data_IF_300955328680
#
_entry.id   IF_300955328680
#
_cell.length_a   1.000
_cell.length_b   1.000
_cell.length_c   1.000
_cell.angle_alpha   90.00
_cell.angle_beta   90.00
_cell.angle_gamma   90.00
#
_symmetry.space_group_name_H-M   'P 1'
#
loop_
_entity.id
_entity.type
_entity.pdbx_description
1 polymer ?
#
# COMPACT_ATOMS: atom_id res chain seq x y z
N UNK A 1 16.43 34.86 4.21
CA UNK A 1 16.98 33.70 4.18
C UNK A 1 17.26 32.67 3.22
N UNK A 2 17.77 32.40 2.21
CA UNK A 2 17.69 31.65 0.96
C UNK A 2 17.82 29.94 2.02
N UNK A 3 16.06 29.20 2.07
CA UNK A 3 16.09 28.07 2.28
C UNK A 3 16.66 27.42 0.98
N UNK A 4 17.89 26.77 1.26
CA UNK A 4 18.07 25.46 0.87
C UNK A 4 17.52 24.17 0.83
N UNK A 5 16.46 24.52 0.38
CA UNK A 5 15.61 23.00 0.60
C UNK A 5 15.94 21.72 -0.87
N UNK A 6 16.42 20.95 -0.23
CA UNK A 6 17.00 20.16 -1.58
C UNK A 6 15.98 19.24 -2.08
N UNK A 7 16.07 19.03 -3.31
CA UNK A 7 14.70 17.98 -3.81
C UNK A 7 14.43 16.99 -3.05
N UNK A 8 15.03 16.45 -2.50
CA UNK A 8 15.21 15.02 -1.48
C UNK A 8 13.58 15.88 -0.62
N UNK A 9 13.68 16.56 0.31
CA UNK A 9 13.28 17.40 1.42
C UNK A 9 11.78 17.67 0.54
N UNK A 10 11.86 18.47 -0.29
CA UNK A 10 10.82 19.04 -1.34
C UNK A 10 9.94 17.73 -1.50
N UNK A 11 10.58 16.94 -2.13
CA UNK A 11 9.44 15.63 -2.59
C UNK A 11 8.82 14.81 -0.69
N UNK A 12 9.29 14.58 -0.17
CA UNK A 12 8.91 14.40 0.75
C UNK A 12 7.84 15.14 1.74
N UNK A 13 8.15 16.77 1.65
CA UNK A 13 7.32 17.62 2.04
C UNK A 13 6.08 17.80 1.44
N UNK A 14 6.23 18.01 0.02
CA UNK A 14 5.05 17.63 -1.28
C UNK A 14 4.06 15.96 -0.97
N UNK A 15 4.64 15.11 -0.70
CA UNK A 15 3.92 14.31 -0.06
C UNK A 15 2.92 14.53 1.09
N UNK A 16 3.53 14.88 2.30
CA UNK A 16 3.12 15.01 3.16
C UNK A 16 1.70 16.23 3.43
N UNK A 17 1.69 17.04 2.58
CA UNK A 17 0.99 17.71 1.93
C UNK A 17 -0.11 17.30 1.35
N UNK A 18 -0.04 16.85 0.34
CA UNK A 18 -0.96 15.91 -0.61
C UNK A 18 -1.81 15.21 0.21
N UNK A 19 -1.30 14.67 1.04
CA UNK A 19 -1.39 13.20 1.91
C UNK A 19 -2.53 14.21 3.17
N UNK A 20 -2.42 15.09 3.29
CA UNK A 20 -3.04 16.34 4.19
C UNK A 20 -4.64 16.33 3.54
N UNK A 21 -4.21 17.28 2.32
CA UNK A 21 -5.18 17.42 1.51
C UNK A 21 -6.25 16.80 0.96
N UNK A 22 -5.58 15.43 0.86
CA UNK A 22 -6.63 14.57 0.18
C UNK A 22 -7.39 13.81 1.52
N UNK A 23 -6.54 13.80 2.60
CA UNK A 23 -7.70 13.18 4.04
C UNK A 23 -8.80 14.06 4.08
N UNK A 24 -8.60 15.37 4.05
CA UNK A 24 -9.43 16.68 4.64
C UNK A 24 -10.63 16.34 3.23
N UNK A 25 -9.99 16.27 2.17
CA UNK A 25 -11.17 16.14 1.10
C UNK A 25 -11.97 15.26 1.29
N UNK A 26 -11.45 13.68 1.50
CA UNK A 26 -12.56 12.40 1.96
C UNK A 26 -13.52 12.77 2.63
N UNK A 27 -12.76 13.04 4.21
CA UNK A 27 -13.47 13.69 5.04
C UNK A 27 -14.43 14.88 4.97
N UNK A 28 -14.71 15.55 4.18
CA UNK A 28 -15.55 16.25 3.49
C UNK A 28 -16.55 15.95 2.51
N UNK A 29 -15.86 15.01 1.47
CA UNK A 29 -17.07 14.36 0.87
C UNK A 29 -17.76 13.02 1.42
N UNK A 30 -16.93 12.53 2.69
CA UNK A 30 -18.07 11.84 3.67
C UNK A 30 -18.94 12.33 4.14
N UNK A 31 -18.54 13.80 4.63
CA UNK A 31 -19.76 14.84 5.25
C UNK A 31 -20.50 14.82 4.46
N UNK A 32 -20.56 15.24 3.09
CA UNK A 32 -21.67 15.45 2.42
C UNK A 32 -22.51 14.61 2.06
N UNK A 33 -21.85 13.47 1.78
CA UNK A 33 -22.59 12.32 1.64
C UNK A 33 -23.49 11.56 2.78
N UNK A 34 -23.39 11.64 3.92
CA UNK A 34 -23.56 11.40 5.13
C UNK A 34 -25.05 12.73 5.26
N UNK A 35 -25.04 13.82 4.97
CA UNK A 35 -26.20 14.98 5.08
C UNK A 35 -26.85 14.90 4.14
N UNK A 36 -26.71 14.05 2.44
CA UNK A 36 -27.62 13.73 1.76
C UNK A 36 -28.37 12.64 1.97
N UNK A 37 -27.47 11.56 2.58
CA UNK A 37 -28.41 10.62 3.13
C UNK A 37 -29.41 10.62 3.80
N UNK A 38 -28.98 11.64 4.57
CA UNK A 38 -29.94 11.99 6.59
C UNK A 38 -31.44 12.57 5.99
N UNK A 39 -30.93 13.82 4.83
CA UNK A 39 -32.04 14.29 4.28
C UNK A 39 -33.11 13.93 3.52
N UNK A 40 -32.73 12.87 3.02
CA UNK A 40 -33.40 12.22 1.69
C UNK A 40 -33.95 10.87 2.69
N UNK A 41 -33.43 10.56 3.99
CA UNK A 41 -34.37 9.82 5.10
C UNK A 41 -35.40 10.73 5.82
N UNK A 42 -35.12 11.98 6.18
CA UNK A 42 -36.02 12.55 6.68
C UNK A 42 -37.20 13.09 5.86
N UNK A 43 -36.53 13.63 4.91
CA UNK A 43 -37.97 13.37 3.84
C UNK A 43 -38.87 12.37 3.41
N UNK A 44 -38.65 11.01 3.06
CA UNK A 44 -38.82 9.86 3.01
C UNK A 44 -39.72 9.29 4.23
N UNK A 45 -39.08 9.82 5.26
CA UNK A 45 -40.44 9.59 6.63
C UNK A 45 -41.79 10.50 6.57
N UNK A 46 -41.54 11.80 6.31
CA UNK A 46 -42.18 12.73 6.20
C UNK A 46 -43.62 12.23 5.06
N UNK A 47 -42.91 12.07 3.77
CA UNK A 47 -43.58 11.72 2.57
C UNK A 47 -44.38 10.47 2.64
N UNK A 48 -43.85 9.26 3.94
CA UNK A 48 -44.84 8.29 4.24
C UNK A 48 -45.84 8.24 4.90
N UNK A 49 -45.46 9.09 5.75
CA UNK A 49 -46.27 9.60 7.44
C UNK A 49 -47.47 10.10 6.67
N UNK A 50 -47.56 11.33 5.58
CA UNK A 50 -48.15 11.75 5.01
C UNK A 50 -48.79 11.11 3.98
N UNK A 51 -48.19 9.76 2.93
CA UNK A 51 -49.36 9.06 2.29
C UNK A 51 -50.10 8.15 3.18
N UNK A 52 -49.65 7.97 4.65
CA UNK A 52 -50.42 7.09 5.29
C UNK A 52 -51.85 8.11 5.52
N UNK A 53 -51.86 9.34 5.59
CA UNK A 53 -52.67 10.15 6.64
C UNK A 53 -53.82 10.25 4.80
N UNK A 54 -53.05 11.06 3.90
CA UNK A 54 -54.00 11.37 2.68
C UNK A 54 -53.32 10.36 1.85
N UNK A 55 -53.65 9.09 0.96
CA UNK A 55 -53.14 8.31 -0.03
C UNK A 55 -53.06 9.58 -0.93
N UNK A 56 -52.25 9.96 -2.02
CA UNK A 56 -51.80 10.15 -3.34
C UNK A 56 -51.18 9.62 -4.11
N UNK A 57 -51.31 9.43 -5.49
CA UNK A 57 -50.26 8.50 -6.62
C UNK A 57 -49.43 9.06 -7.06
N UNK A 58 -49.17 10.72 -7.28
CA UNK A 58 -48.16 11.37 -6.91
C UNK A 58 -47.39 11.19 -6.13
N UNK A 59 -47.42 11.24 -4.71
CA UNK A 59 -46.66 11.09 -3.20
C UNK A 59 -45.98 9.65 -3.78
N UNK A 60 -46.48 8.54 -4.07
CA UNK A 60 -46.20 7.06 -4.07
C UNK A 60 -44.74 7.31 -5.05
N UNK A 61 -45.08 7.83 -6.25
CA UNK A 61 -44.29 7.99 -7.23
C UNK A 61 -42.72 8.77 -6.69
N UNK A 62 -43.13 9.42 -6.00
CA UNK A 62 -41.79 10.86 -5.52
C UNK A 62 -40.95 9.31 -3.94
N UNK A 63 -41.88 9.06 -3.50
CA UNK A 63 -41.32 8.03 -2.52
C UNK A 63 -40.70 6.60 -3.25
N UNK A 64 -41.30 6.06 -4.51
CA UNK A 64 -40.25 5.31 -4.88
C UNK A 64 -38.97 6.06 -5.00
N UNK A 65 -38.79 6.67 -5.69
CA UNK A 65 -38.21 7.66 -6.25
C UNK A 65 -36.63 8.23 -5.39
N UNK A 66 -37.53 8.65 -3.60
CA UNK A 66 -36.07 8.63 -3.07
C UNK A 66 -35.74 7.37 -2.72
N UNK A 67 -36.75 5.99 -2.50
CA UNK A 67 -36.19 4.80 -2.24
C UNK A 67 -35.07 4.09 -3.24
N UNK A 68 -35.06 4.85 -4.39
CA UNK A 68 -34.39 4.28 -5.20
C UNK A 68 -32.67 5.14 -5.06
N UNK A 69 -32.92 6.32 -4.79
CA UNK A 69 -31.54 7.15 -4.46
C UNK A 69 -30.92 6.91 -3.25
N UNK A 70 -31.87 6.57 -2.21
CA UNK A 70 -30.96 5.57 -0.68
C UNK A 70 -30.48 4.64 -1.54
N UNK A 71 -31.23 3.94 -2.20
CA UNK A 71 -30.64 2.26 -2.97
C UNK A 71 -29.29 2.27 -3.53
N UNK A 72 -29.35 3.58 -3.72
CA UNK A 72 -28.21 3.24 -5.39
C UNK A 72 -26.85 3.68 -3.89
N UNK A 73 -27.09 4.72 -3.02
CA UNK A 73 -26.29 5.71 -2.12
C UNK A 73 -25.46 4.11 -1.31
N UNK A 74 -26.57 3.34 -0.75
CA UNK A 74 -26.22 2.03 -0.16
C UNK A 74 -25.47 0.99 -0.99
N UNK A 75 -25.83 0.68 -2.55
CA UNK A 75 -25.33 -0.30 -2.82
C UNK A 75 -24.18 0.14 -3.62
N UNK A 76 -23.43 1.77 -3.60
CA UNK A 76 -22.17 2.64 -4.21
C UNK A 76 -21.35 1.86 -2.62
N UNK A 77 -21.81 2.54 -1.87
CA UNK A 77 -21.10 2.15 -0.77
C UNK A 77 -20.68 1.11 -0.32
N UNK A 78 -21.76 -0.39 -0.41
CA UNK A 78 -21.18 -1.53 -0.04
C UNK A 78 -20.37 -1.84 -1.36
N UNK A 79 -20.44 -1.62 -2.22
CA UNK A 79 -19.54 -1.70 -3.37
C UNK A 79 -18.17 -1.31 -2.88
N UNK A 80 -17.77 -0.42 -2.62
CA UNK A 80 -16.60 0.23 -2.19
C UNK A 80 -16.14 -0.31 -1.36
N UNK A 81 -16.78 -0.81 -0.22
CA UNK A 81 -16.11 -1.84 0.67
C UNK A 81 -16.09 -3.45 0.49
N UNK A 82 -16.64 -3.88 -0.24
CA UNK A 82 -16.72 -4.76 -0.91
C UNK A 82 -15.17 -5.07 -1.63
N UNK A 83 -15.10 -4.16 -2.46
CA UNK A 83 -13.66 -3.87 -3.36
C UNK A 83 -12.55 -3.27 -1.81
N UNK A 84 -12.53 -2.70 -0.94
CA UNK A 84 -11.77 -2.56 0.23
C UNK A 84 -11.40 -3.51 0.77
N UNK A 85 -12.59 -4.69 1.41
CA UNK A 85 -12.03 -5.67 2.13
C UNK A 85 -11.98 -7.14 0.76
N UNK A 86 -11.35 -6.82 -0.61
CA UNK A 86 -10.83 -7.78 -1.70
C UNK A 86 -11.11 -8.98 -1.00
N UNK A 87 -12.85 -9.39 -0.45
CA UNK A 87 -12.90 -10.26 -0.59
C UNK A 87 -13.82 -10.80 -1.74
N UNK A 88 -13.08 -11.24 -2.78
CA UNK A 88 -13.92 -12.04 -3.91
C UNK A 88 -15.21 -12.96 -3.49
N UNK A 89 -15.30 -13.29 -2.35
CA UNK A 89 -16.47 -14.04 -1.59
C UNK A 89 -17.53 -12.96 -1.58
N UNK A 90 -17.55 -11.72 -1.21
CA UNK A 90 -18.67 -10.95 -1.13
C UNK A 90 -19.16 -10.18 -2.62
N UNK A 91 -18.11 -11.03 -3.54
CA UNK A 91 -19.00 -10.86 -4.83
C UNK A 91 -19.80 -11.52 -5.59
N UNK A 92 -19.56 -12.40 -4.90
CA UNK A 92 -20.57 -13.95 -5.64
C UNK A 92 -21.41 -14.24 -4.42
N UNK A 93 -21.70 -14.30 -3.15
CA UNK A 93 -22.53 -13.71 -2.41
C UNK A 93 -23.81 -12.83 -1.68
N UNK A 94 -24.73 -12.83 -2.37
CA UNK A 94 -25.41 -11.65 -2.21
C UNK A 94 -26.32 -11.60 -1.20
N UNK A 95 -25.76 -12.39 -0.25
CA UNK A 95 -26.26 -12.58 1.20
C UNK A 95 -25.61 -13.05 2.53
N UNK A 96 -25.11 -12.42 3.34
CA UNK A 96 -23.79 -12.84 4.61
C UNK A 96 -24.98 -13.57 5.81
N UNK A 97 -24.29 -14.61 5.28
CA UNK A 97 -25.08 -15.97 6.40
C UNK A 97 -23.61 -15.87 7.44
N UNK A 98 -24.08 -15.56 8.97
CA UNK A 98 -23.79 -15.94 9.78
C UNK A 98 -22.58 -16.72 10.04
N UNK A 99 -22.35 -18.21 9.72
CA UNK A 99 -21.46 -19.18 9.12
C UNK A 99 -20.04 -18.57 8.02
N UNK A 100 -20.30 -17.53 7.53
CA UNK A 100 -19.17 -16.62 6.70
C UNK A 100 -18.65 -15.79 7.16
N UNK A 101 -19.14 -15.13 8.12
CA UNK A 101 -18.48 -14.18 9.00
C UNK A 101 -17.70 -14.62 10.31
N UNK A 102 -17.96 -16.08 10.67
CA UNK A 102 -17.20 -16.54 11.92
C UNK A 102 -16.07 -16.87 10.80
N UNK A 103 -16.43 -17.81 9.64
CA UNK A 103 -15.37 -18.17 8.79
C UNK A 103 -13.78 -17.42 8.78
N UNK A 104 -14.37 -16.34 8.37
CA UNK A 104 -13.48 -15.33 7.74
C UNK A 104 -12.40 -14.23 8.78
N UNK A 105 -13.40 -14.08 10.48
CA UNK A 105 -13.28 -13.88 11.42
C UNK A 105 -11.66 -14.99 12.00
N UNK A 106 -12.35 -16.25 12.04
CA UNK A 106 -11.41 -17.01 12.31
C UNK A 106 -10.34 -17.34 11.19
N UNK A 107 -10.26 -17.34 10.11
CA UNK A 107 -8.67 -16.85 9.82
C UNK A 107 -7.90 -15.69 9.81
N UNK A 108 -8.53 -14.72 10.00
CA UNK A 108 -8.28 -13.45 10.83
C UNK A 108 -7.38 -13.65 11.69
N UNK A 109 -8.01 -14.11 12.57
CA UNK A 109 -7.07 -14.64 14.21
C UNK A 109 -6.30 -15.61 13.77
N UNK A 110 -6.20 -16.70 13.06
CA UNK A 110 -5.27 -17.06 12.63
C UNK A 110 -3.79 -16.83 12.27
N UNK A 111 -4.17 -15.40 11.81
CA UNK A 111 -3.19 -14.63 10.79
C UNK A 111 -2.21 -13.96 11.51
N UNK A 112 -3.67 -13.44 12.85
CA UNK A 112 -2.76 -12.39 13.87
C UNK A 112 -1.81 -12.85 14.70
N UNK A 113 -0.89 -12.32 14.97
CA UNK A 113 0.09 -12.99 16.23
C UNK A 113 -0.12 -12.23 16.73
N UNK A 114 -0.55 -12.62 18.01
CA UNK A 114 -1.74 -12.39 19.26
C UNK A 114 -0.32 -12.86 20.66
N UNK A 115 0.71 -13.81 20.61
CA UNK A 115 1.45 -14.09 21.33
C UNK A 115 2.72 -14.42 21.00
N UNK A 116 3.65 -14.31 21.78
CA UNK A 116 5.43 -14.41 21.39
C UNK A 116 6.08 -15.28 22.64
N UNK A 117 6.93 -15.55 22.26
CA UNK A 117 7.78 -16.75 23.13
C UNK A 117 9.10 -15.60 23.38
N UNK A 118 9.11 -15.07 24.87
CA UNK A 118 10.30 -14.48 25.02
C UNK A 118 11.63 -15.35 25.48
N UNK A 119 13.04 -14.49 25.60
CA UNK A 119 14.24 -15.37 25.06
C UNK A 119 13.91 -15.97 26.51
N UNK A 120 13.36 -16.15 27.87
CA UNK A 120 13.25 -16.75 28.78
C UNK A 120 11.87 -18.14 28.50
N UNK A 121 11.63 -17.94 27.58
CA UNK A 121 10.90 -19.00 26.87
C UNK A 121 9.03 -19.13 27.30
N UNK A 122 8.92 -17.63 28.32
CA UNK A 122 7.87 -17.66 28.54
C UNK A 122 6.95 -16.74 27.34
N UNK A 123 5.46 -17.53 27.55
CA UNK A 123 4.70 -16.52 26.58
C UNK A 123 4.08 -15.11 26.99
N UNK A 124 4.30 -14.19 26.17
CA UNK A 124 3.98 -13.18 26.60
C UNK A 124 2.43 -12.55 25.31
N UNK A 125 1.65 -11.84 25.78
CA UNK A 125 0.18 -11.59 25.22
C UNK A 125 0.54 -10.02 24.94
N UNK A 126 1.69 -9.11 25.84
CA UNK A 126 1.76 -7.45 25.49
C UNK A 126 2.13 -6.69 24.39
N UNK A 127 1.48 -6.42 23.47
CA UNK A 127 1.91 -5.94 22.54
C UNK A 127 3.38 -5.23 22.26
N UNK A 128 3.76 -4.28 23.41
CA UNK A 128 4.52 -3.32 23.15
C UNK A 128 6.27 -4.52 23.59
N UNK A 129 6.10 -5.41 24.18
CA UNK A 129 6.86 -6.26 24.54
C UNK A 129 6.92 -7.86 23.05
N UNK A 130 5.81 -8.38 22.40
CA UNK A 130 5.61 -8.49 21.08
C UNK A 130 6.59 -7.96 20.21
N UNK A 131 6.52 -6.05 19.92
CA UNK A 131 6.85 -5.67 19.03
C UNK A 131 8.25 -5.56 19.40
N UNK A 132 8.87 -5.02 20.29
CA UNK A 132 10.63 -5.20 21.24
C UNK A 132 11.12 -6.61 20.56
N UNK A 133 10.57 -7.79 21.02
CA UNK A 133 11.26 -8.92 20.87
C UNK A 133 11.48 -9.38 19.08
N UNK A 134 10.37 -8.89 18.46
CA UNK A 134 10.25 -8.91 16.72
C UNK A 134 11.27 -8.06 16.15
N UNK A 135 11.64 -6.49 16.76
CA UNK A 135 12.42 -5.97 16.47
C UNK A 135 13.60 -5.76 16.59
N UNK A 136 13.95 -6.95 17.64
CA UNK A 136 15.40 -7.21 17.60
C UNK A 136 15.80 -8.32 17.08
N UNK A 137 15.13 -9.22 16.80
CA UNK A 137 15.16 -10.38 15.97
C UNK A 137 15.70 -9.90 14.73
N UNK A 138 14.90 -9.29 14.37
CA UNK A 138 15.06 -8.91 12.40
C UNK A 138 15.94 -7.33 12.30
N UNK A 139 16.38 -6.67 14.09
CA UNK A 139 17.82 -6.07 13.70
C UNK A 139 18.87 -6.67 13.84
N UNK A 140 19.12 -7.64 14.55
CA UNK A 140 20.00 -8.14 14.79
C UNK A 140 20.68 -9.54 13.54
N UNK A 141 19.08 -10.01 12.70
CA UNK A 141 19.18 -10.90 11.50
C UNK A 141 19.83 -10.10 10.39
N UNK A 142 19.21 -8.71 10.14
CA UNK A 142 20.06 -8.27 9.11
C UNK A 142 21.01 -7.13 9.38
N UNK A 143 21.54 -6.90 10.90
CA UNK A 143 22.50 -6.30 10.78
C UNK A 143 23.99 -7.04 10.70
N UNK A 144 23.81 -8.54 10.57
CA UNK A 144 24.54 -9.08 9.79
C UNK A 144 25.04 -8.88 8.47
N UNK A 145 26.09 -7.53 8.35
CA UNK A 145 27.06 -7.25 6.67
C UNK A 145 27.73 -8.29 6.48
N UNK A 146 27.84 -8.87 5.25
CA UNK A 146 28.78 -9.74 4.74
C UNK A 146 30.56 -8.98 4.58
N UNK A 147 30.84 -8.95 5.86
CA UNK A 147 32.26 -8.24 6.10
C UNK A 147 33.64 -8.74 5.35
N UNK A 148 33.23 -9.78 4.77
CA UNK A 148 34.43 -10.70 4.14
C UNK A 148 34.64 -10.95 2.56
N UNK A 149 35.20 -9.00 2.46
CA UNK A 149 35.55 -8.70 0.89
C UNK A 149 36.18 -9.92 0.54
N UNK A 150 36.94 -10.54 1.33
CA UNK A 150 38.60 -11.28 0.71
C UNK A 150 37.59 -12.89 0.06
N UNK A 151 36.70 -13.42 0.96
CA UNK A 151 35.88 -14.64 0.36
C UNK A 151 34.98 -14.14 -0.86
N UNK A 152 34.50 -12.80 -0.69
CA UNK A 152 33.88 -12.68 -2.27
C UNK A 152 34.83 -12.67 -2.99
N UNK A 153 35.87 -11.79 -2.75
CA UNK A 153 36.82 -11.95 -4.04
C UNK A 153 37.00 -13.45 -4.66
N UNK A 154 37.40 -14.60 -3.29
CA UNK A 154 38.03 -15.53 -3.89
C UNK A 154 36.76 -16.06 -4.48
N UNK A 155 35.33 -16.03 -4.10
CA UNK A 155 34.51 -17.09 -5.49
C UNK A 155 34.12 -15.94 -6.56
N UNK A 156 34.27 -14.58 -6.56
CA UNK A 156 34.41 -13.69 -7.72
C UNK A 156 35.73 -14.75 -8.70
N UNK A 157 36.64 -14.91 -8.32
CA UNK A 157 38.00 -15.57 -9.10
C UNK A 157 37.60 -16.73 -9.85
N UNK A 158 36.85 -17.53 -8.47
CA UNK A 158 37.22 -18.99 -8.54
C UNK A 158 35.88 -19.27 -9.92
N UNK A 159 35.14 -18.23 -10.15
CA UNK A 159 34.04 -18.45 -10.81
C UNK A 159 34.28 -18.22 -12.38
N UNK A 160 35.16 -17.00 -12.61
CA UNK A 160 36.04 -16.84 -13.78
C UNK A 160 34.71 -15.73 -14.46
N UNK A 161 33.97 -15.26 -13.60
CA UNK A 161 32.13 -14.67 -14.51
C UNK A 161 32.81 -13.71 -15.20
N UNK A 162 31.94 -13.82 -16.51
CA UNK A 162 32.07 -13.05 -18.05
C UNK A 162 32.48 -11.41 -17.77
N UNK A 163 33.21 -10.88 -18.17
CA UNK A 163 33.07 -9.18 -17.54
C UNK A 163 32.13 -8.84 -18.83
N UNK A 164 31.47 -7.98 -18.58
CA UNK A 164 30.57 -7.24 -18.69
C UNK A 164 31.40 -6.03 -19.68
N UNK A 165 31.36 -6.18 -21.32
CA UNK A 165 32.45 -4.59 -21.59
C UNK A 165 31.38 -3.65 -22.26
N UNK A 166 30.45 -4.36 -23.39
CA UNK A 166 29.98 -3.23 -24.19
C UNK A 166 28.49 -2.85 -23.70
N UNK A 167 28.13 -3.89 -22.74
CA UNK A 167 27.08 -4.05 -21.68
C UNK A 167 27.28 -2.47 -20.49
N UNK A 168 28.31 -2.79 -20.16
CA UNK A 168 28.24 -1.84 -19.36
C UNK A 168 28.00 -0.16 -19.62
N UNK A 169 28.26 -0.35 -20.48
CA UNK A 169 28.14 1.53 -21.05
C UNK A 169 26.40 1.72 -21.42
N UNK A 170 25.67 0.51 -21.45
CA UNK A 170 24.33 0.57 -21.50
C UNK A 170 23.55 0.36 -20.50
N UNK A 171 24.80 -0.01 -18.56
CA UNK A 171 23.38 -0.20 -18.00
C UNK A 171 24.11 1.46 -16.85
N UNK A 172 24.97 2.54 -17.66
CA UNK A 172 25.61 3.42 -16.88
C UNK A 172 25.15 4.46 -17.75
N UNK A 173 23.74 4.27 -18.87
CA UNK A 173 23.56 5.39 -19.31
C UNK A 173 22.30 5.94 -18.60
N UNK A 174 22.24 7.40 -18.81
CA UNK A 174 21.20 8.11 -17.97
C UNK A 174 19.78 7.46 -18.36
N UNK A 175 19.22 7.75 -16.85
CA UNK A 175 17.74 7.33 -17.14
C UNK A 175 17.31 8.72 -17.99
N UNK A 176 15.97 8.04 -18.71
CA UNK A 176 14.93 8.91 -19.11
C UNK A 176 13.62 9.42 -18.48
N UNK A 177 12.68 10.33 -18.71
CA UNK A 177 11.28 10.54 -18.31
C UNK A 177 10.71 9.64 -18.78
N UNK A 178 10.52 8.87 -20.11
CA UNK A 178 9.76 7.86 -20.70
C UNK A 178 9.92 6.45 -20.14
N UNK A 179 11.11 6.06 -19.61
CA UNK A 179 11.28 4.93 -19.10
C UNK A 179 10.85 5.32 -17.43
N UNK A 180 10.67 6.07 -16.46
CA UNK A 180 10.07 5.89 -15.67
C UNK A 180 8.56 5.93 -15.63
N UNK A 181 7.79 6.88 -16.68
CA UNK A 181 6.95 6.57 -17.35
C UNK A 181 5.80 5.21 -17.82
N UNK A 182 6.95 4.28 -17.79
CA UNK A 182 6.70 3.10 -18.62
C UNK A 182 6.84 2.04 -17.57
N UNK A 183 7.99 2.07 -16.72
CA UNK A 183 7.44 1.76 -14.90
C UNK A 183 6.54 2.02 -14.55
N UNK A 184 6.07 3.20 -14.43
CA UNK A 184 4.63 3.19 -13.83
C UNK A 184 3.18 2.68 -14.65
N UNK A 185 3.44 2.96 -15.88
CA UNK A 185 2.08 2.09 -16.02
C UNK A 185 2.51 0.66 -15.63
N UNK A 186 3.49 -0.17 -15.41
CA UNK A 186 3.63 -1.55 -15.77
C UNK A 186 3.58 -1.47 -13.91
N UNK A 187 3.29 -0.62 -13.23
CA UNK A 187 3.06 -0.89 -11.54
C UNK A 187 1.69 -1.80 -11.51
N UNK A 188 1.65 -2.90 -10.66
CA UNK A 188 0.40 -3.49 -9.91
C UNK A 188 -0.31 -2.75 -9.32
N UNK A 189 -1.69 -3.44 -9.79
CA UNK A 189 -3.14 -2.33 -9.22
C UNK A 189 -3.19 -3.28 -7.96
N UNK A 190 -3.71 -2.93 -7.08
CA UNK A 190 -4.12 -3.33 -5.77
C UNK A 190 -3.54 -3.83 -4.97
N UNK A 191 -2.34 -2.82 -4.49
CA UNK A 191 -0.75 -3.75 -3.81
C UNK A 191 -1.27 -2.49 -2.50
N UNK A 192 -0.99 -3.31 -1.27
CA UNK A 192 -0.47 -2.25 -0.32
C UNK A 192 0.55 -1.31 -0.60
N UNK A 193 -0.02 -0.06 -0.05
CA UNK A 193 0.87 1.36 -0.01
C UNK A 193 1.84 0.79 0.90
N UNK A 194 2.92 1.74 0.86
CA UNK A 194 4.59 1.66 1.80
C UNK A 194 3.61 2.73 3.16
N UNK A 195 4.58 3.31 3.90
CA UNK A 195 4.09 4.34 5.11
C UNK A 195 3.63 5.67 4.54
N UNK A 196 3.71 5.86 3.34
CA UNK A 196 3.39 7.34 2.98
C UNK A 196 1.97 7.00 2.18
N UNK A 197 1.59 5.76 2.02
CA UNK A 197 0.21 5.92 1.76
C UNK A 197 -0.52 6.43 0.66
N UNK A 198 0.43 6.35 -0.48
CA UNK A 198 0.29 6.46 -1.98
C UNK A 198 0.24 4.88 -2.80
N UNK A 199 -0.60 5.12 -3.00
CA UNK A 199 -0.55 3.70 -4.05
C UNK A 199 -0.16 3.90 -5.53
N UNK A 200 -0.42 2.23 -5.67
CA UNK A 200 0.24 2.46 -7.48
C UNK A 200 -0.49 2.75 -8.54
N UNK A 201 -2.07 3.21 -8.08
CA UNK A 201 -3.43 3.55 -9.06
C UNK A 201 -2.90 5.07 -8.77
N UNK A 202 -2.30 5.80 -7.83
CA UNK A 202 -2.03 7.06 -7.47
C UNK A 202 -1.75 7.71 -8.64
N UNK A 203 -0.18 6.89 -8.83
CA UNK A 203 0.85 7.03 -9.45
C UNK A 203 0.53 6.99 -10.57
N UNK A 204 -0.38 5.47 -11.54
CA UNK A 204 -0.84 5.56 -12.66
C UNK A 204 -1.92 6.55 -13.06
N UNK A 205 -2.90 7.03 -12.04
CA UNK A 205 -3.84 8.28 -12.62
C UNK A 205 -3.25 9.23 -12.85
N UNK A 206 -1.84 9.92 -12.28
CA UNK A 206 -1.22 11.21 -11.80
C UNK A 206 0.13 11.41 -12.69
N UNK A 207 0.19 10.05 -13.62
CA UNK A 207 1.70 9.98 -13.88
C UNK A 207 2.56 11.11 -14.50
N UNK A 208 1.96 12.27 -15.24
CA UNK A 208 1.70 13.60 -15.41
C UNK A 208 3.17 14.72 -14.66
N UNK A 209 2.61 14.41 -13.55
CA UNK A 209 3.14 15.47 -12.42
C UNK A 209 4.22 14.16 -11.61
N UNK A 210 4.17 13.53 -11.18
CA UNK A 210 5.24 12.51 -10.37
C UNK A 210 6.43 12.59 -11.32
N UNK A 211 6.12 12.41 -12.62
CA UNK A 211 7.25 11.61 -13.33
C UNK A 211 8.45 12.52 -13.35
N UNK A 212 8.11 14.07 -14.25
CA UNK A 212 9.67 15.24 -13.72
C UNK A 212 10.17 15.09 -12.71
N UNK A 213 9.27 14.96 -11.25
CA UNK A 213 9.91 15.03 -9.96
C UNK A 213 11.19 13.55 -9.64
N UNK A 214 10.33 12.99 -9.81
CA UNK A 214 11.19 11.32 -10.18
C UNK A 214 12.07 11.57 -11.08
N UNK A 215 11.94 12.41 -12.29
CA UNK A 215 13.16 12.65 -13.09
C UNK A 215 14.73 12.96 -12.21
N UNK A 216 14.09 13.94 -12.05
CA UNK A 216 15.16 14.69 -10.80
C UNK A 216 15.56 14.33 -9.94
N UNK A 217 14.96 13.90 -9.29
CA UNK A 217 15.38 12.41 -8.17
C UNK A 217 16.15 11.56 -8.22
N UNK A 218 16.20 10.97 -9.80
CA UNK A 218 17.53 10.04 -9.86
C UNK A 218 18.18 10.19 -10.64
N UNK A 219 18.40 11.69 -10.99
CA UNK A 219 19.24 12.24 -11.48
C UNK A 219 20.36 12.77 -10.19
N UNK A 220 19.60 13.04 -9.61
CA UNK A 220 20.33 13.42 -8.30
C UNK A 220 21.01 12.44 -7.46
N UNK A 221 19.96 11.46 -7.77
CA UNK A 221 20.73 9.73 -6.82
C UNK A 221 22.05 9.95 -7.94
N UNK A 222 22.36 10.00 -9.29
CA UNK A 222 23.74 9.51 -9.83
C UNK A 222 24.55 10.73 -9.29
N UNK A 223 24.58 11.85 -9.35
CA UNK A 223 25.28 12.47 -8.64
C UNK A 223 25.87 12.23 -7.22
N UNK A 224 24.63 12.21 -6.23
CA UNK A 224 25.03 12.17 -5.25
C UNK A 224 25.07 10.73 -4.31
N UNK A 225 24.38 10.20 -4.69
CA UNK A 225 24.73 8.49 -4.51
C UNK A 225 23.72 8.39 -2.82
N UNK A 226 22.61 9.55 -2.65
CA UNK A 226 21.87 9.47 -1.67
C UNK A 226 20.02 9.45 -2.31
N UNK A 227 18.89 8.51 -1.51
CA UNK A 227 17.61 9.05 -2.03
C UNK A 227 17.00 9.90 -0.69
N UNK A 228 15.81 9.83 -0.66
CA UNK A 228 15.04 10.76 0.05
C UNK A 228 14.74 10.05 1.51
N UNK A 229 14.82 9.97 2.38
CA UNK A 229 14.50 9.70 3.74
C UNK A 229 13.26 8.09 3.27
N UNK A 230 11.95 8.83 2.25
CA UNK A 230 10.77 7.81 2.38
C UNK A 230 11.01 6.98 1.81
N UNK A 231 12.78 7.02 0.89
CA UNK A 231 12.72 5.23 0.04
C UNK A 231 13.03 4.13 0.72
N UNK A 232 13.95 4.79 2.05
CA UNK A 232 14.37 3.62 2.76
C UNK A 232 13.35 3.58 4.14
N UNK A 233 12.34 3.73 4.04
CA UNK A 233 11.14 3.58 5.21
C UNK A 233 10.28 2.49 4.54
N UNK A 234 9.83 1.46 5.62
CA UNK A 234 8.72 0.12 4.81
C UNK A 234 8.02 0.08 6.48
N UNK A 235 6.98 -0.53 6.01
CA UNK A 235 6.23 -1.39 6.99
C UNK A 235 6.55 -2.32 7.12
N UNK A 236 7.04 -3.22 8.07
CA UNK A 236 7.44 -4.35 7.99
C UNK A 236 6.04 -5.55 9.02
N UNK A 237 5.18 -6.31 7.78
CA UNK A 237 4.40 -6.93 8.20
C UNK A 237 4.58 -8.23 8.29
N UNK A 238 3.92 -8.98 9.55
CA UNK A 238 4.61 -10.69 10.08
C UNK A 238 3.61 -11.26 9.36
N UNK A 239 3.90 -12.66 8.60
CA UNK A 239 3.00 -13.57 8.51
C UNK A 239 3.65 -15.19 8.83
N UNK A 240 2.42 -15.58 10.07
CA UNK A 240 2.98 -16.96 10.51
C UNK A 240 3.15 -18.03 9.28
N UNK A 241 4.13 -18.70 9.31
CA UNK A 241 4.65 -20.04 8.37
C UNK A 241 3.67 -20.50 8.84
N UNK A 242 2.90 -21.54 7.88
CA UNK A 242 1.96 -22.59 7.72
C UNK A 242 2.17 -23.31 8.40
N UNK A 243 1.62 -24.45 9.40
CA UNK A 243 2.20 -25.61 10.04
C UNK A 243 3.17 -25.73 10.69
N UNK A 244 3.65 -24.47 11.82
CA UNK A 244 4.75 -23.95 12.47
C UNK A 244 3.90 -23.13 13.57
N UNK A 245 4.49 -24.00 14.61
CA UNK A 245 4.35 -22.89 16.08
C UNK A 245 4.87 -21.60 15.68
N UNK A 246 3.19 -20.34 16.13
CA UNK A 246 3.37 -19.55 15.88
C UNK A 246 3.55 -18.15 17.09
N UNK A 247 4.07 -19.04 18.02
CA UNK A 247 4.92 -18.70 19.08
C UNK A 247 6.12 -17.93 19.05
N UNK A 248 6.78 -18.57 18.09
CA UNK A 248 8.40 -18.31 17.64
C UNK A 248 8.33 -17.57 16.56
N UNK A 249 9.58 -16.66 17.26
CA UNK A 249 9.60 -15.46 16.32
C UNK A 249 10.20 -15.77 15.17
N UNK A 250 10.91 -17.08 14.72
CA UNK A 250 11.99 -17.44 13.42
C UNK A 250 10.58 -18.22 12.55
N UNK A 251 9.46 -18.56 13.10
CA UNK A 251 8.38 -19.12 12.33
C UNK A 251 7.23 -17.73 11.71
N UNK A 252 8.02 -16.21 11.94
CA UNK A 252 7.53 -15.45 11.06
C UNK A 252 8.03 -15.60 9.56
N UNK A 253 7.15 -14.65 8.77
CA UNK A 253 8.19 -13.90 7.21
C UNK A 253 7.67 -13.08 7.25
N UNK A 254 8.26 -11.75 7.10
CA UNK A 254 8.38 -10.55 7.01
C UNK A 254 7.95 -10.35 5.61
N UNK A 255 6.70 -9.55 5.41
CA UNK A 255 6.76 -8.56 4.67
C UNK A 255 6.87 -7.42 4.61
N UNK A 256 7.81 -6.55 3.67
CA UNK A 256 8.04 -5.30 3.86
C UNK A 256 7.19 -4.48 3.10
N UNK A 257 6.69 -3.52 3.30
CA UNK A 257 5.46 -2.82 2.08
C UNK A 257 6.36 -1.46 2.36
N UNK A 258 7.20 -1.25 0.92
CA UNK A 258 7.84 -0.06 0.53
C UNK A 258 6.82 1.13 0.44
N UNK A 259 6.98 2.15 0.06
CA UNK A 259 7.04 3.20 -0.58
C UNK A 259 6.62 2.79 -2.43
N UNK A 260 6.04 2.93 -2.78
CA UNK A 260 5.35 3.00 -4.38
C UNK A 260 6.72 3.97 -5.20
N UNK A 261 7.40 4.61 -4.73
CA UNK A 261 8.47 6.07 -5.60
C UNK A 261 9.42 4.98 -5.65
N UNK A 262 9.94 4.20 -4.10
CA UNK A 262 11.27 3.50 -3.97
C UNK A 262 10.73 1.83 -4.98
N UNK A 263 9.97 1.54 -4.97
CA UNK A 263 9.68 0.14 -5.80
C UNK A 263 9.76 0.51 -7.60
N UNK A 264 9.40 2.05 -7.48
CA UNK A 264 9.72 2.58 -9.29
C UNK A 264 10.74 2.55 -9.51
N UNK A 265 12.06 2.76 -8.43
CA UNK A 265 13.34 3.23 -8.21
C UNK A 265 13.94 1.41 -8.48
N UNK A 266 13.51 0.39 -7.87
CA UNK A 266 13.72 -0.98 -8.04
C UNK A 266 13.77 -1.68 -9.24
N UNK A 267 12.54 -1.39 -9.91
CA UNK A 267 12.14 -1.71 -10.88
C UNK A 267 12.40 -1.11 -12.31
N UNK A 268 12.33 0.22 -12.12
CA UNK A 268 13.53 0.76 -13.80
C UNK A 268 14.89 0.13 -13.39
N UNK A 269 15.62 -0.19 -12.19
CA UNK A 269 17.17 -1.66 -12.34
C UNK A 269 16.60 -2.40 -12.72
N UNK A 270 15.65 -3.10 -12.19
CA UNK A 270 15.58 -4.68 -12.74
C UNK A 270 15.29 -4.47 -14.13
N UNK A 271 14.85 -3.88 -15.29
CA UNK A 271 13.87 -3.41 -16.10
C UNK A 271 15.33 -3.36 -17.12
N UNK A 272 16.38 -2.39 -16.49
CA UNK A 272 17.76 -2.68 -17.17
C UNK A 272 18.66 -2.86 -16.99
N UNK A 273 18.80 -4.21 -15.89
CA UNK A 273 19.67 -5.54 -16.16
C UNK A 273 18.93 -6.37 -16.89
N UNK A 274 17.72 -6.57 -16.45
CA UNK A 274 17.17 -7.54 -17.80
C UNK A 274 16.99 -7.78 -19.43
N UNK A 275 17.23 -6.35 -19.42
CA UNK A 275 17.01 -6.09 -20.64
C UNK A 275 18.94 -6.18 -21.17
N UNK A 276 19.88 -6.13 -20.59
CA UNK A 276 21.19 -6.22 -20.62
C UNK A 276 21.38 -7.56 -20.75
N UNK A 277 21.13 -8.46 -19.96
CA UNK A 277 21.40 -9.88 -19.24
C UNK A 277 20.72 -10.56 -20.68
N UNK A 278 19.83 -10.29 -21.44
CA UNK A 278 18.85 -11.03 -22.74
C UNK A 278 19.98 -10.77 -24.01
N UNK A 279 20.67 -9.96 -24.19
CA UNK A 279 21.45 -10.03 -25.35
C UNK A 279 22.73 -10.21 -25.19
#
# INVERSE_FOLDING_TARGET
>A
MKINTTIKNLWDTGKAVLRGKFIATQAYLKKIETLQTNNLTLRLQELEEQQQRHPRASRRKEITKIRAELNDIETKSTILRINESRSWFFEKISKINEPLCRFIKKKRERIQINTIRNERGEITTDTTEIQSIVRNYYEELYAKKFENLDEMNKFLEKYNLPKLNEEAESLNRPITPDEIETVIKKLPTHKSPGPDSFTGEFYKAFKGEPTPILYRLFQKLQEDGRLPNSFYEASIILIPKPDKDTTKKENCRPISLMNINAKTSTKYWQSVFNNTLKR
#
